data_IF_128175025306
#
_entry.id   IF_128175025306
#
_cell.length_a   1.000
_cell.length_b   1.000
_cell.length_c   1.000
_cell.angle_alpha   90.00
_cell.angle_beta   90.00
_cell.angle_gamma   90.00
#
_symmetry.space_group_name_H-M   'P 1'
#
loop_
_entity.id
_entity.type
_entity.pdbx_description
1 polymer ?
#
# COMPACT_ATOMS: atom_id res chain seq x y z
N UNK A 1 -22.36 -5.59 1.63
CA UNK A 1 -21.38 -4.47 0.40
C UNK A 1 -22.29 -3.74 0.05
N UNK A 2 -21.81 -2.47 -0.84
CA UNK A 2 -22.60 -1.48 -0.75
C UNK A 2 -23.59 -1.94 -2.34
N UNK A 3 -24.97 -1.47 -2.72
CA UNK A 3 -25.38 -1.86 -3.76
C UNK A 3 -24.45 -0.70 -4.81
N UNK A 4 -25.12 -1.28 -6.45
CA UNK A 4 -24.42 -0.70 -7.19
C UNK A 4 -25.46 0.42 -6.88
N UNK A 5 -25.56 2.03 -7.42
CA UNK A 5 -25.96 3.00 -7.65
C UNK A 5 -25.13 4.23 -7.42
N UNK A 6 -25.64 5.21 -6.92
CA UNK A 6 -24.96 6.68 -6.70
C UNK A 6 -24.16 6.44 -5.24
N UNK A 7 -22.51 7.28 -5.53
CA UNK A 7 -22.01 7.05 -4.25
C UNK A 7 -22.24 8.52 -3.70
N UNK A 8 -22.63 8.96 -2.46
CA UNK A 8 -23.13 10.21 -1.73
C UNK A 8 -21.98 10.32 -0.70
N UNK A 9 -22.20 11.62 -0.14
CA UNK A 9 -21.15 11.59 0.81
C UNK A 9 -21.44 10.74 1.92
N UNK A 10 -23.15 10.29 2.14
CA UNK A 10 -23.54 9.37 3.35
C UNK A 10 -22.70 8.04 2.91
N UNK A 11 -22.44 7.78 1.74
CA UNK A 11 -21.35 6.37 1.86
C UNK A 11 -20.18 6.69 1.74
N UNK A 12 -19.40 7.15 2.00
CA UNK A 12 -18.43 7.86 1.74
C UNK A 12 -18.20 7.50 3.55
N UNK A 13 -19.20 8.50 4.03
CA UNK A 13 -19.08 8.32 5.87
C UNK A 13 -19.28 6.80 6.27
N UNK A 14 -20.06 6.12 5.83
CA UNK A 14 -20.42 4.40 6.29
C UNK A 14 -18.88 3.84 5.86
N UNK A 15 -18.27 4.05 5.15
CA UNK A 15 -16.94 3.44 4.24
C UNK A 15 -15.97 3.90 5.71
N UNK A 16 -15.56 5.04 5.28
CA UNK A 16 -14.74 5.74 5.88
C UNK A 16 -14.97 6.29 7.28
N UNK A 17 -15.70 6.11 8.10
CA UNK A 17 -16.11 6.29 9.48
C UNK A 17 -15.18 7.36 10.44
N UNK A 18 -13.70 7.32 10.24
CA UNK A 18 -12.72 8.01 10.92
C UNK A 18 -12.59 9.26 10.03
N UNK A 19 -11.94 10.55 10.65
CA UNK A 19 -11.12 12.10 9.92
C UNK A 19 -9.86 11.24 10.21
N UNK A 20 -8.92 10.41 9.91
CA UNK A 20 -7.77 9.44 9.30
C UNK A 20 -6.86 10.62 8.79
N UNK A 21 -5.78 11.16 8.15
CA UNK A 21 -5.28 11.88 7.53
C UNK A 21 -4.30 10.62 6.61
N UNK A 22 -3.61 11.23 5.92
CA UNK A 22 -2.91 10.50 4.93
C UNK A 22 -1.31 10.63 5.60
N UNK A 23 -0.50 9.93 6.09
CA UNK A 23 0.84 9.97 6.39
C UNK A 23 1.92 8.40 4.91
N UNK A 24 3.28 9.82 4.88
CA UNK A 24 3.79 9.14 3.75
C UNK A 24 4.98 8.61 4.33
N UNK A 25 5.54 7.71 4.45
CA UNK A 25 7.20 7.06 5.04
C UNK A 25 8.27 5.76 4.02
N UNK A 26 9.20 5.77 4.72
CA UNK A 26 9.88 4.85 4.21
C UNK A 26 10.29 3.76 5.11
N UNK A 27 10.45 2.61 4.68
CA UNK A 27 10.42 1.62 5.80
C UNK A 27 11.90 0.59 4.87
N UNK A 28 12.10 -0.34 5.34
CA UNK A 28 13.38 -1.40 4.78
C UNK A 28 12.77 -2.19 4.32
N UNK A 29 12.71 -3.09 3.40
CA UNK A 29 12.27 -4.38 3.14
C UNK A 29 11.79 -5.10 4.71
N UNK A 30 12.53 -5.63 5.21
CA UNK A 30 12.70 -6.45 6.65
C UNK A 30 11.92 -5.73 7.49
N UNK A 31 11.56 -4.67 7.58
CA UNK A 31 10.05 -3.75 8.31
C UNK A 31 8.91 -4.05 7.93
N UNK A 32 8.89 -3.91 6.07
CA UNK A 32 7.52 -4.08 5.58
C UNK A 32 6.95 -5.46 5.82
N UNK A 33 8.25 -6.51 5.88
CA UNK A 33 7.87 -7.71 5.69
C UNK A 33 6.95 -7.96 7.35
N UNK A 34 7.58 -7.60 8.27
CA UNK A 34 6.98 -7.41 9.41
C UNK A 34 5.84 -7.04 9.95
N UNK A 35 5.31 -5.77 9.09
CA UNK A 35 4.40 -4.85 9.26
C UNK A 35 3.45 -5.68 8.37
N UNK A 36 3.40 -6.26 7.54
CA UNK A 36 2.63 -7.11 6.67
C UNK A 36 2.18 -8.19 7.00
N UNK A 37 3.11 -9.05 7.83
CA UNK A 37 2.76 -10.13 8.76
C UNK A 37 1.95 -10.02 9.73
N UNK A 38 2.48 -9.25 10.54
CA UNK A 38 1.89 -8.62 11.63
C UNK A 38 -0.36 -8.05 11.64
N UNK A 39 0.02 -7.71 9.80
CA UNK A 39 -1.50 -7.24 9.57
C UNK A 39 -2.51 -8.68 9.16
N UNK A 40 -1.89 -10.12 8.94
CA UNK A 40 -2.26 -10.77 7.99
C UNK A 40 -2.50 -11.97 9.45
N UNK A 41 -4.04 -12.17 9.21
CA UNK A 41 -4.84 -12.89 10.34
C UNK A 41 -4.69 -12.60 11.81
N UNK A 42 -4.38 -11.38 11.60
CA UNK A 42 -4.28 -11.08 13.58
C UNK A 42 -5.24 -11.78 14.57
N UNK A 43 -4.96 -12.27 15.81
CA UNK A 43 -5.80 -12.64 16.66
C UNK A 43 -6.75 -11.82 17.49
N UNK A 44 -5.57 -10.23 17.33
CA UNK A 44 -6.50 -8.66 17.98
C UNK A 44 -6.96 -8.28 17.74
N UNK A 45 -7.14 -8.01 16.18
CA UNK A 45 -7.56 -6.79 15.10
C UNK A 45 -8.25 -7.47 13.98
N UNK A 46 -8.81 -6.30 12.84
CA UNK A 46 -9.28 -7.49 11.92
C UNK A 46 -7.84 -6.90 10.79
N UNK A 47 -8.15 -8.10 9.71
CA UNK A 47 -6.60 -7.95 9.10
C UNK A 47 -6.50 -6.69 8.20
N UNK A 48 -5.63 -5.80 8.13
CA UNK A 48 -4.85 -5.13 7.19
C UNK A 48 -5.58 -5.50 6.29
N UNK A 49 -5.60 -4.55 4.95
CA UNK A 49 -5.57 -4.30 3.67
C UNK A 49 -4.28 -3.91 2.93
N UNK A 50 -3.82 -4.40 2.18
CA UNK A 50 -2.31 -3.69 1.47
C UNK A 50 -2.66 -4.00 0.12
N UNK A 51 -1.80 -2.63 -1.06
CA UNK A 51 -1.83 -2.83 -2.24
C UNK A 51 -0.61 -2.48 -2.84
N UNK A 52 -0.40 -2.75 -4.07
CA UNK A 52 1.12 -1.99 -4.51
C UNK A 52 2.02 -3.28 -4.46
N UNK A 53 1.55 -4.59 -3.56
CA UNK A 53 2.14 -5.55 -3.53
C UNK A 53 1.77 -7.38 -3.65
N UNK A 54 2.17 -8.25 -3.90
CA UNK A 54 1.80 -9.52 -4.07
C UNK A 54 2.27 -10.25 -2.34
N UNK A 55 1.69 -11.15 -1.85
CA UNK A 55 2.13 -11.71 -0.29
C UNK A 55 1.98 -13.07 -0.87
N UNK A 56 2.97 -14.14 -0.21
CA UNK A 56 2.72 -14.99 -0.27
C UNK A 56 2.86 -15.72 1.27
N UNK A 57 2.01 -16.76 2.06
CA UNK A 57 2.22 -16.62 3.12
C UNK A 57 1.92 -18.51 3.41
N UNK A 58 2.26 -18.70 4.82
CA UNK A 58 1.78 -20.28 5.43
C UNK A 58 0.42 -19.76 6.30
N UNK A 59 -0.26 -20.01 6.10
CA UNK A 59 -1.73 -20.06 7.24
C UNK A 59 -1.05 -20.70 8.00
N UNK A 60 -0.76 -22.05 8.54
CA UNK A 60 -0.54 -22.71 9.52
C UNK A 60 0.73 -22.01 10.58
N UNK A 61 1.45 -21.10 9.96
CA UNK A 61 2.35 -20.96 10.93
C UNK A 61 1.92 -20.02 12.01
N UNK A 62 3.19 -19.71 12.47
CA UNK A 62 2.92 -18.67 13.81
C UNK A 62 2.29 -17.68 13.59
N UNK A 63 1.65 -16.87 14.20
CA UNK A 63 1.22 -14.92 13.92
C UNK A 63 2.90 -14.60 13.73
N UNK A 64 2.69 -13.62 12.99
CA UNK A 64 4.14 -13.27 12.70
C UNK A 64 5.20 -13.61 12.08
N UNK A 65 4.85 -14.75 11.64
CA UNK A 65 5.85 -15.71 10.76
C UNK A 65 5.50 -16.25 10.06
N UNK A 66 4.42 -15.50 9.30
CA UNK A 66 3.89 -16.18 8.35
C UNK A 66 3.83 -16.06 6.65
N UNK A 67 4.54 -14.88 6.16
CA UNK A 67 4.86 -14.22 5.47
C UNK A 67 6.44 -15.18 4.76
N UNK A 68 5.80 -15.78 3.46
CA UNK A 68 7.12 -16.47 3.02
C UNK A 68 7.62 -15.70 1.78
N UNK A 69 7.04 -14.85 0.87
CA UNK A 69 7.16 -14.14 -0.24
C UNK A 69 6.15 -12.93 0.34
N UNK A 70 7.14 -11.70 -0.65
CA UNK A 70 6.72 -10.19 -1.43
C UNK A 70 7.38 -9.75 -2.23
N UNK A 71 6.15 -9.66 -3.23
CA UNK A 71 6.46 -9.28 -4.52
C UNK A 71 6.09 -7.73 -5.01
N UNK A 72 6.91 -6.61 -5.57
CA UNK A 72 5.91 -5.54 -6.19
C UNK A 72 5.18 -5.83 -7.28
N UNK A 73 3.97 -5.49 -7.99
CA UNK A 73 2.74 -5.75 -8.81
C UNK A 73 3.50 -6.07 -10.30
N UNK A 74 5.48 -5.89 -9.99
CA UNK A 74 5.72 -6.04 -11.56
C UNK A 74 6.52 -7.28 -11.60
N UNK A 75 6.65 -7.96 -10.66
CA UNK A 75 6.95 -9.39 -9.95
C UNK A 75 8.53 -9.00 -9.27
N UNK A 76 8.67 -8.00 -8.98
CA UNK A 76 9.98 -7.73 -8.62
C UNK A 76 10.49 -7.86 -7.12
N UNK A 77 10.89 -9.26 -6.21
CA UNK A 77 11.12 -8.89 -4.61
C UNK A 77 11.55 -8.59 -3.86
N UNK A 78 10.88 -7.80 -2.44
CA UNK A 78 11.39 -7.02 -2.09
C UNK A 78 12.93 -7.62 -1.26
N UNK A 79 13.51 -6.50 -0.80
CA UNK A 79 14.21 -7.41 -0.43
C UNK A 79 14.77 -6.24 0.61
N UNK A 80 15.19 -7.27 1.95
CA UNK A 80 15.53 -6.82 3.20
C UNK A 80 16.23 -5.59 3.28
N UNK A 81 17.16 -5.18 2.76
CA UNK A 81 18.35 -4.10 2.72
C UNK A 81 17.73 -3.17 1.70
N UNK A 82 16.84 -2.88 0.86
CA UNK A 82 15.92 -1.83 0.25
C UNK A 82 15.00 -1.02 1.23
N UNK A 83 15.05 0.24 0.64
CA UNK A 83 13.94 0.63 1.25
C UNK A 83 13.10 1.04 0.40
N UNK A 84 11.84 1.11 1.10
CA UNK A 84 10.62 1.44 0.32
C UNK A 84 9.59 2.21 0.68
N UNK A 85 8.59 3.04 -0.07
CA UNK A 85 8.04 4.25 0.63
C UNK A 85 6.51 3.57 0.75
N UNK A 86 6.00 3.62 1.94
CA UNK A 86 4.71 3.25 2.10
C UNK A 86 3.78 4.57 2.28
N UNK A 87 2.74 4.36 2.06
CA UNK A 87 1.57 5.12 2.37
C UNK A 87 0.45 4.60 3.46
N UNK A 88 -0.04 5.33 4.65
CA UNK A 88 -0.40 4.30 5.38
C UNK A 88 -1.63 5.70 6.34
N UNK A 89 -2.51 5.38 7.29
CA UNK A 89 -2.93 6.24 8.09
C UNK A 89 -2.52 6.60 9.24
N UNK A 90 -2.54 7.80 9.59
CA UNK A 90 -2.24 8.46 11.06
C UNK A 90 -2.83 7.71 11.85
N UNK A 91 -3.65 7.10 12.16
CA UNK A 91 -4.23 5.75 13.21
C UNK A 91 -3.14 4.89 13.25
N UNK A 92 -2.76 4.33 11.88
CA UNK A 92 -2.23 3.21 11.52
C UNK A 92 -0.20 3.51 12.09
N UNK A 93 0.00 4.42 11.51
CA UNK A 93 1.33 5.02 11.86
C UNK A 93 1.73 5.38 13.63
N UNK A 94 0.75 5.95 14.12
CA UNK A 94 0.71 6.32 15.89
C UNK A 94 0.45 4.92 16.54
N UNK A 95 0.24 3.76 16.11
CA UNK A 95 0.00 2.61 16.32
C UNK A 95 -1.01 1.95 16.61
N UNK A 96 -1.74 2.40 15.81
CA UNK A 96 -3.23 1.67 15.53
C UNK A 96 -2.97 0.24 15.69
N UNK A 97 -3.66 -0.42 16.26
CA UNK A 97 -3.91 -1.63 15.98
C UNK A 97 -2.53 -2.67 16.22
N UNK A 98 -1.88 -1.86 16.91
CA UNK A 98 -0.38 -2.26 17.60
C UNK A 98 0.43 -2.39 16.57
N UNK A 99 0.64 -1.53 15.05
CA UNK A 99 1.60 -1.57 14.38
C UNK A 99 2.90 -0.72 15.13
N UNK A 100 3.83 -0.95 14.52
CA UNK A 100 5.04 -0.27 15.13
C UNK A 100 5.84 0.08 14.08
N UNK A 101 5.89 1.33 14.05
CA UNK A 101 6.53 2.68 12.72
C UNK A 101 7.66 3.50 13.45
N UNK A 102 8.20 2.89 14.45
CA UNK A 102 9.73 3.30 15.40
C UNK A 102 10.51 3.51 14.64
N UNK A 103 10.33 2.68 13.70
CA UNK A 103 11.87 2.93 12.84
C UNK A 103 11.72 3.14 11.15
N UNK A 104 10.65 3.54 11.00
CA UNK A 104 9.93 4.57 9.56
C UNK A 104 10.84 5.81 9.97
N UNK A 105 11.35 6.15 8.54
CA UNK A 105 12.13 6.86 7.63
C UNK A 105 11.62 8.14 7.16
N UNK A 106 11.85 9.15 7.18
CA UNK A 106 11.54 10.56 6.27
C UNK A 106 9.73 10.67 5.96
N UNK A 107 9.34 10.24 6.89
CA UNK A 107 7.92 10.56 7.74
C UNK A 107 7.16 11.96 7.37
N UNK A 108 6.27 11.68 6.75
CA UNK A 108 5.50 13.14 6.06
C UNK A 108 3.61 12.90 6.52
N UNK A 109 3.58 13.51 7.32
CA UNK A 109 2.48 13.65 8.02
C UNK A 109 1.52 14.86 7.16
N UNK A 110 0.66 14.15 6.07
CA UNK A 110 0.08 15.26 5.17
C UNK A 110 -0.75 16.03 5.82
N UNK A 111 -1.68 15.54 6.55
CA UNK A 111 -3.06 16.45 7.01
C UNK A 111 -3.93 16.36 5.97
N UNK A 112 -3.87 15.62 4.91
CA UNK A 112 -4.51 15.68 4.16
C UNK A 112 -5.88 14.15 4.45
N UNK A 113 -7.12 14.80 4.98
CA UNK A 113 -8.14 13.55 4.87
C UNK A 113 -8.34 12.72 3.99
N UNK A 114 -8.29 10.97 4.41
CA UNK A 114 -8.18 10.43 3.29
C UNK A 114 -9.75 10.19 2.79
N UNK A 115 -10.77 10.57 3.23
CA UNK A 115 -11.94 10.55 2.77
C UNK A 115 -12.06 11.73 2.21
N UNK A 116 -11.59 12.59 1.95
CA UNK A 116 -11.47 13.80 0.70
C UNK A 116 -10.58 13.51 -0.43
N UNK A 117 -9.59 12.22 -0.18
CA UNK A 117 -8.80 12.32 -1.38
C UNK A 117 -9.45 11.55 -1.95
N UNK A 118 -10.28 10.03 -1.50
CA UNK A 118 -11.10 9.28 -2.14
C UNK A 118 -12.68 9.79 -2.40
N UNK A 119 -13.16 10.65 -2.02
CA UNK A 119 -14.13 11.36 -2.86
C UNK A 119 -13.99 12.04 -3.49
N UNK A 120 -12.77 13.05 -3.93
CA UNK A 120 -12.15 13.56 -5.34
C UNK A 120 -11.85 12.95 -6.05
N UNK A 121 -11.00 11.61 -5.78
CA UNK A 121 -11.11 10.43 -6.69
C UNK A 121 -12.08 10.08 -7.50
N UNK A 122 -13.38 9.44 -6.54
CA UNK A 122 -14.41 9.19 -7.21
C UNK A 122 -15.22 9.88 -7.95
N UNK A 123 -14.90 11.43 -7.68
CA UNK A 123 -15.74 12.17 -8.42
C UNK A 123 -14.80 12.58 -9.96
N UNK A 124 -13.60 12.24 -10.08
CA UNK A 124 -12.72 12.37 -11.26
C UNK A 124 -13.35 11.01 -12.17
N UNK A 125 -13.21 9.97 -11.75
CA UNK A 125 -13.14 8.65 -11.99
C UNK A 125 -14.96 9.11 -13.13
N UNK A 126 -16.07 9.68 -12.46
CA UNK A 126 -17.13 9.36 -12.72
C UNK A 126 -17.76 8.22 -12.68
N UNK A 127 -17.48 6.97 -12.78
CA UNK A 127 -17.72 5.58 -12.80
C UNK A 127 -17.04 4.80 -12.48
N UNK A 128 -17.40 4.22 -11.25
CA UNK A 128 -16.26 3.03 -10.66
C UNK A 128 -16.35 1.37 -11.14
N UNK A 129 -15.71 1.21 -12.29
CA UNK A 129 -15.23 -0.40 -12.06
C UNK A 129 -14.41 -0.73 -11.55
N UNK A 130 -14.00 -2.12 -11.38
CA UNK A 130 -13.30 -2.21 -10.22
C UNK A 130 -12.86 -3.75 -10.48
N UNK A 131 -11.99 -4.53 -10.90
CA UNK A 131 -11.59 -6.10 -10.44
C UNK A 131 -11.31 -6.04 -9.56
N UNK A 132 -11.47 -7.08 -8.56
CA UNK A 132 -10.82 -7.45 -7.08
C UNK A 132 -9.56 -8.28 -7.54
N UNK A 133 -8.11 -7.72 -7.38
CA UNK A 133 -7.50 -8.22 -7.88
C UNK A 133 -6.77 -8.93 -6.44
N UNK A 134 -6.56 -10.25 -6.13
CA UNK A 134 -6.37 -10.91 -5.60
C UNK A 134 -4.41 -10.67 -5.14
N UNK A 135 -3.94 -10.21 -3.94
CA UNK A 135 -3.28 -9.97 -3.43
C UNK A 135 -2.23 -10.37 -2.66
N UNK A 136 -3.18 -11.69 -2.15
CA UNK A 136 -2.25 -12.59 -0.78
C UNK A 136 -2.66 -13.68 -1.23
N UNK A 137 -1.69 -14.65 -1.34
CA UNK A 137 -1.55 -15.88 -1.61
C UNK A 137 -1.48 -16.82 -0.89
N UNK A 138 -2.32 -18.10 -0.32
CA UNK A 138 -1.63 -19.22 0.78
C UNK A 138 -0.82 -20.11 0.12
N UNK A 139 0.32 -20.45 0.42
CA UNK A 139 1.61 -21.11 0.20
C UNK A 139 2.93 -20.71 -0.43
N UNK A 140 3.53 -21.07 -1.25
CA UNK A 140 4.99 -20.74 -1.67
C UNK A 140 4.92 -19.95 -2.95
N UNK A 141 5.76 -19.02 -3.04
CA UNK A 141 5.78 -18.34 -4.08
C UNK A 141 6.97 -19.20 -5.15
N UNK A 142 6.11 -19.55 -6.35
CA UNK A 142 6.59 -20.16 -7.43
C UNK A 142 6.87 -19.27 -8.81
N UNK A 143 6.61 -18.75 -8.57
CA UNK A 143 7.07 -17.18 -9.87
C UNK A 143 8.63 -17.12 -9.96
N UNK A 144 9.15 -17.68 -11.12
CA UNK A 144 10.17 -17.31 -11.56
C UNK A 144 11.33 -15.66 -11.65
N UNK A 145 12.27 -15.51 -10.96
CA UNK A 145 12.93 -14.20 -11.42
C UNK A 145 13.14 -13.99 -12.40
N UNK A 146 12.56 -13.29 -13.27
CA UNK A 146 12.81 -12.79 -14.74
C UNK A 146 13.57 -11.75 -14.33
N UNK A 147 14.89 -11.47 -15.16
CA UNK A 147 15.93 -10.18 -15.00
C UNK A 147 15.15 -8.66 -15.39
N UNK A 148 14.58 -8.13 -14.38
CA UNK A 148 14.14 -6.56 -14.67
C UNK A 148 14.89 -5.91 -15.58
N UNK A 149 14.83 -5.84 -17.09
CA UNK A 149 15.45 -4.77 -17.80
C UNK A 149 14.85 -3.71 -17.70
N UNK A 150 15.85 -3.04 -17.11
CA UNK A 150 16.28 -1.54 -16.42
C UNK A 150 15.38 -0.61 -17.38
N UNK A 151 14.51 -0.87 -18.97
CA UNK A 151 14.58 0.04 -19.70
C UNK A 151 13.15 -0.12 -20.10
N UNK A 152 12.84 -0.16 -19.11
CA UNK A 152 11.10 -0.39 -19.04
C UNK A 152 10.88 1.43 -19.07
N UNK A 153 9.68 1.83 -19.19
CA UNK A 153 9.57 3.24 -18.96
C UNK A 153 9.24 4.15 -17.43
N UNK A 154 10.49 4.56 -16.89
CA UNK A 154 10.95 4.92 -15.86
C UNK A 154 9.75 6.07 -15.80
N UNK A 155 9.06 6.03 -14.62
CA UNK A 155 8.37 7.22 -14.09
C UNK A 155 8.99 7.87 -13.96
N UNK A 156 8.86 9.15 -13.90
CA UNK A 156 9.72 10.51 -13.44
C UNK A 156 10.05 10.19 -12.23
N UNK A 157 11.20 10.56 -11.91
CA UNK A 157 12.16 10.40 -10.89
C UNK A 157 11.49 11.64 -9.69
N UNK A 158 10.73 10.68 -8.88
CA UNK A 158 9.64 11.41 -7.66
C UNK A 158 10.51 13.25 -7.55
N UNK A 159 9.84 14.33 -8.12
CA UNK A 159 10.37 15.34 -8.20
C UNK A 159 10.25 15.91 -9.39
N UNK A 160 10.04 15.24 -10.71
CA UNK A 160 9.50 16.28 -11.41
C UNK A 160 8.54 15.74 -12.54
N UNK A 161 7.42 15.30 -11.85
CA UNK A 161 5.86 15.17 -12.00
C UNK A 161 5.25 16.32 -11.53
N UNK A 162 4.69 16.84 -12.02
CA UNK A 162 4.18 18.16 -11.66
C UNK A 162 2.51 16.94 -10.65
N UNK A 163 2.18 18.04 -9.85
CA UNK A 163 1.26 17.38 -8.68
C UNK A 163 0.25 16.42 -9.03
N UNK A 164 -0.07 16.90 -10.35
CA UNK A 164 -1.34 15.93 -10.43
C UNK A 164 -1.09 14.38 -10.95
N UNK A 165 -0.10 13.76 -11.01
CA UNK A 165 0.58 12.44 -11.49
C UNK A 165 0.23 11.28 -9.72
N UNK A 166 0.70 12.07 -8.84
CA UNK A 166 0.76 11.50 -7.87
C UNK A 166 -0.87 11.46 -7.48
N UNK A 167 -1.65 12.37 -7.68
CA UNK A 167 -3.12 11.90 -7.33
C UNK A 167 -3.73 10.59 -7.96
N UNK A 168 -3.86 11.09 -8.89
CA UNK A 168 -4.17 9.47 -10.24
C UNK A 168 -3.42 8.08 -9.54
N UNK A 169 -2.47 7.74 -9.17
CA UNK A 169 -2.04 6.25 -8.56
C UNK A 169 -2.18 6.44 -7.41
N UNK A 170 -2.14 7.76 -6.33
CA UNK A 170 -2.56 7.81 -4.79
C UNK A 170 -4.46 7.22 -4.31
N UNK A 171 -4.93 7.89 -5.77
CA UNK A 171 -6.32 7.89 -5.61
C UNK A 171 -6.74 6.25 -5.68
N UNK A 172 -6.29 5.21 -6.63
CA UNK A 172 -6.50 3.91 -7.23
C UNK A 172 -6.03 3.36 -5.61
N UNK A 173 -4.83 3.37 -4.77
CA UNK A 173 -4.29 3.07 -3.88
C UNK A 173 -5.25 3.17 -2.50
N UNK A 174 -5.70 4.68 -2.23
CA UNK A 174 -6.77 4.86 -1.10
C UNK A 174 -8.17 4.09 -1.14
N UNK A 175 -8.58 3.15 -2.37
CA UNK A 175 -9.49 2.40 -2.28
C UNK A 175 -9.06 1.27 -1.88
N UNK A 176 -8.01 0.63 -1.97
CA UNK A 176 -7.02 -0.66 -1.47
C UNK A 176 -6.27 -0.81 0.11
N UNK A 177 -6.16 0.38 0.35
CA UNK A 177 -5.30 0.69 1.51
C UNK A 177 -3.52 0.09 0.95
N UNK A 178 -2.67 0.92 1.70
CA UNK A 178 -0.91 1.25 1.23
C UNK A 178 -0.68 0.79 -0.20
N UNK A 179 0.13 1.75 -0.47
CA UNK A 179 0.65 2.18 -1.68
C UNK A 179 2.55 1.55 -1.64
N UNK A 180 3.55 0.57 -2.73
CA UNK A 180 4.55 0.87 -1.95
C UNK A 180 5.01 0.94 -3.40
N UNK A 181 6.11 1.60 -3.84
CA UNK A 181 6.91 1.68 -4.46
C UNK A 181 8.53 2.17 -4.18
N UNK A 182 9.31 1.70 -5.61
CA UNK A 182 11.00 1.24 -5.52
C UNK A 182 11.54 2.89 -6.23
N UNK A 183 12.45 3.28 -5.22
CA UNK A 183 13.40 4.41 -5.67
C UNK A 183 14.29 4.22 -6.44
N UNK A 184 14.54 4.81 -7.80
CA UNK A 184 15.56 4.87 -9.23
C UNK A 184 16.79 5.45 -8.55
N UNK A 185 18.24 4.84 -8.07
CA UNK A 185 19.01 5.82 -7.93
C UNK A 185 19.93 6.14 -9.44
N UNK A 186 19.48 7.66 -9.70
CA UNK A 186 20.87 8.06 -10.26
C UNK A 186 22.41 8.22 -10.03
N UNK A 187 23.05 7.10 -10.48
CA UNK A 187 24.63 7.20 -9.94
C UNK A 187 24.93 8.51 -10.90
N UNK A 188 24.99 10.00 -10.00
CA UNK A 188 25.14 11.03 -10.91
C UNK A 188 26.86 11.07 -11.52
N UNK A 189 27.10 10.76 -12.43
CA UNK A 189 28.22 11.49 -13.07
C UNK A 189 29.50 13.11 -12.90
#
# INVERSE_FOLDING_TARGET
GFEAGDITMGTMYSILPFDNALVTLEVSGAELRQLIDHGINSPDFRSGQFYGIKVWYDEDAEYKERVTSIRLLDGTPIKDDEMYTVSTLDFIYDGGDKYDFSKAENVVETYLPVRDLITEAIREMEVIEFEFVENLFVGEDTTVDEPVEEDGPTLPATGSLGTGAFYGLGILSLVAGAYVSKKSSKKSA
#
